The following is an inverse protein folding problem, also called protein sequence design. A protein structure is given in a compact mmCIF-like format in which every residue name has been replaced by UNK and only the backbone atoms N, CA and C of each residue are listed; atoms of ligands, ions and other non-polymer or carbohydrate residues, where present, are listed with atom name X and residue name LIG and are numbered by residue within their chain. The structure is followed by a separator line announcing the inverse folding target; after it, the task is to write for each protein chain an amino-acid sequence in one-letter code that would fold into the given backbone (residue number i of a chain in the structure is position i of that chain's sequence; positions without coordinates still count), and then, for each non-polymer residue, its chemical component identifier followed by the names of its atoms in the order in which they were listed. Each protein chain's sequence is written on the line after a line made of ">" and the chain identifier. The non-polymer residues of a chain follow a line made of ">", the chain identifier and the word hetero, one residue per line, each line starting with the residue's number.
data_IF_049101787296
#
_entry.id   IF_049101787296
#
_cell.length_a   1.000
_cell.length_b   1.000
_cell.length_c   1.000
_cell.angle_alpha   90.00
_cell.angle_beta   90.00
_cell.angle_gamma   90.00
#
_symmetry.space_group_name_H-M   'P 1'
#
loop_
_entity.id
_entity.type
_entity.pdbx_description
1 polymer ?
#
# COMPACT_ATOMS: atom_id res chain seq x y z
N UNK A 1 8.52 17.54 -1.94
CA UNK A 1 7.37 16.11 -2.02
C UNK A 1 7.94 15.58 -0.69
N UNK A 2 9.07 15.26 -0.43
CA UNK A 2 9.24 14.44 0.93
C UNK A 2 8.97 14.97 2.02
N UNK A 3 8.85 16.68 2.04
CA UNK A 3 8.57 17.57 3.24
C UNK A 3 6.98 17.83 3.06
N UNK A 4 6.55 17.62 1.89
CA UNK A 4 5.14 17.61 2.06
C UNK A 4 4.28 16.52 2.32
N UNK A 5 4.78 14.97 2.01
CA UNK A 5 4.69 14.19 2.54
C UNK A 5 4.83 13.67 4.12
N UNK A 6 5.95 14.31 4.72
CA UNK A 6 5.88 14.50 6.14
C UNK A 6 4.80 15.51 6.87
N UNK A 7 5.01 16.56 6.01
CA UNK A 7 3.97 17.05 7.08
C UNK A 7 2.76 16.85 6.84
N UNK A 8 1.77 15.78 5.54
CA UNK A 8 0.86 15.17 5.86
C UNK A 8 0.76 13.95 6.41
N UNK A 9 1.69 13.43 6.38
CA UNK A 9 2.18 12.32 7.71
C UNK A 9 1.42 12.38 9.09
N UNK A 10 1.86 13.84 9.49
CA UNK A 10 1.85 15.14 10.55
C UNK A 10 -0.08 14.93 10.78
N UNK A 11 -0.52 15.77 9.65
CA UNK A 11 -1.90 15.99 9.89
C UNK A 11 -2.58 15.07 9.62
N UNK A 12 -2.33 13.95 9.52
CA UNK A 12 -3.02 12.25 9.13
C UNK A 12 -3.11 11.65 10.46
N UNK A 13 -2.01 11.96 11.18
CA UNK A 13 -1.90 11.43 12.45
C UNK A 13 -2.47 12.04 13.79
N UNK A 14 -2.67 13.01 13.25
CA UNK A 14 -3.48 14.20 14.73
C UNK A 14 -4.89 14.31 14.24
N UNK A 15 -5.28 14.00 13.42
CA UNK A 15 -6.62 13.38 12.86
C UNK A 15 -7.01 12.15 13.04
N UNK A 16 -6.21 11.55 14.40
CA UNK A 16 -6.76 9.79 14.08
C UNK A 16 -6.70 9.21 13.19
N UNK A 17 -6.08 9.33 11.69
CA UNK A 17 -6.08 8.35 10.84
C UNK A 17 -5.11 7.63 11.03
N UNK A 18 -4.29 6.64 11.91
CA UNK A 18 -3.34 6.48 12.41
C UNK A 18 -2.94 5.11 10.81
N UNK A 19 -4.06 4.41 10.13
CA UNK A 19 -3.59 3.43 9.06
C UNK A 19 -3.14 3.84 7.84
N UNK A 20 -3.76 5.18 7.60
CA UNK A 20 -3.52 6.43 6.43
C UNK A 20 -2.37 7.47 6.91
N UNK A 21 -1.78 7.38 7.75
CA UNK A 21 -0.58 7.71 7.82
C UNK A 21 0.73 7.25 7.97
N UNK A 22 0.41 5.55 8.93
CA UNK A 22 1.51 4.81 8.29
C UNK A 22 1.16 4.25 6.66
N UNK A 23 0.44 4.28 6.18
CA UNK A 23 0.98 4.64 4.32
C UNK A 23 1.62 5.31 4.06
N UNK A 24 0.90 6.62 4.31
CA UNK A 24 1.98 7.29 4.01
C UNK A 24 3.31 7.66 4.10
N UNK A 25 3.61 7.11 4.89
CA UNK A 25 5.10 7.13 5.88
C UNK A 25 5.67 5.98 5.07
N UNK A 26 5.42 4.58 4.50
CA UNK A 26 5.83 3.75 4.11
C UNK A 26 6.50 4.06 2.35
N UNK A 27 5.32 4.86 1.65
CA UNK A 27 5.72 5.65 0.50
C UNK A 27 6.73 6.90 0.55
N UNK A 28 6.96 7.55 2.18
CA UNK A 28 7.70 8.44 2.07
C UNK A 28 9.20 7.81 2.61
N UNK A 29 9.11 6.88 2.75
CA UNK A 29 10.26 5.55 2.91
C UNK A 29 10.85 5.30 1.83
N UNK A 30 9.89 4.62 1.16
CA UNK A 30 10.33 4.05 -0.65
C UNK A 30 10.83 4.90 -1.53
N UNK A 31 10.37 6.35 -1.61
CA UNK A 31 10.21 7.47 -2.32
C UNK A 31 11.53 8.38 -1.68
N UNK A 32 11.88 8.38 -0.90
CA UNK A 32 12.89 9.29 -0.06
C UNK A 32 14.49 7.79 -0.57
N UNK A 33 14.24 6.72 -0.27
CA UNK A 33 15.48 5.61 -0.85
C UNK A 33 15.49 6.13 -2.71
N UNK A 34 14.24 6.67 -3.49
CA UNK A 34 14.61 6.14 -4.95
C UNK A 34 15.33 7.71 -4.83
N UNK A 35 14.78 8.48 -4.48
CA UNK A 35 15.70 9.80 -4.44
C UNK A 35 16.82 10.11 -3.54
N UNK A 36 17.16 8.78 -3.20
CA UNK A 36 19.23 9.22 -2.59
C UNK A 36 18.46 10.11 -1.51
N UNK A 37 17.33 10.08 -0.55
CA UNK A 37 17.52 11.23 0.05
C UNK A 37 17.25 12.57 -0.05
N UNK A 38 17.36 13.27 -1.62
CA UNK A 38 17.52 14.59 -1.50
C UNK A 38 15.81 14.38 -2.35
N UNK A 39 15.37 15.68 -1.26
CA UNK A 39 13.85 15.86 -2.05
C UNK A 39 13.88 16.83 -2.98
N UNK A 40 12.96 17.07 -3.76
CA UNK A 40 12.49 17.71 -5.05
C UNK A 40 11.24 18.31 -4.90
N UNK A 41 11.32 19.76 -5.18
CA UNK A 41 9.50 20.25 -5.33
C UNK A 41 9.05 19.52 -5.92
N UNK A 42 7.47 19.93 -5.64
CA UNK A 42 6.63 19.33 -6.46
C UNK A 42 6.05 19.14 -7.85
N UNK A 43 6.71 20.70 -8.09
CA UNK A 43 6.98 20.95 -9.56
C UNK A 43 7.72 19.84 -10.50
N UNK A 44 8.73 19.59 -10.09
CA UNK A 44 9.75 18.14 -10.08
C UNK A 44 9.25 16.57 -10.46
N UNK A 45 7.73 16.66 -9.72
CA UNK A 45 7.39 15.60 -10.14
C UNK A 45 6.17 15.37 -10.98
N UNK A 46 7.09 15.09 -12.26
CA UNK A 46 6.37 14.80 -13.45
C UNK A 46 6.02 13.30 -14.16
N UNK A 47 5.76 13.14 -15.12
CA UNK A 47 5.11 12.16 -15.81
C UNK A 47 6.71 10.99 -15.98
N UNK A 48 7.32 11.70 -15.98
CA UNK A 48 9.12 11.20 -16.26
C UNK A 48 9.81 10.32 -15.02
N UNK A 49 9.65 11.35 -13.84
CA UNK A 49 9.72 11.18 -12.48
C UNK A 49 8.85 9.95 -12.00
N UNK A 50 7.71 9.83 -11.90
CA UNK A 50 6.70 8.59 -11.58
C UNK A 50 7.32 7.81 -12.90
N UNK A 51 7.50 7.43 -13.67
CA UNK A 51 7.82 6.62 -14.65
C UNK A 51 9.24 5.54 -13.86
N UNK A 52 10.09 7.03 -13.60
CA UNK A 52 11.46 6.16 -13.10
C UNK A 52 11.59 5.49 -11.97
N UNK A 53 10.42 6.35 -11.15
CA UNK A 53 10.03 5.91 -9.61
C UNK A 53 9.35 4.41 -9.82
N UNK A 54 8.32 3.77 -10.92
CA UNK A 54 7.93 2.73 -10.93
C UNK A 54 8.67 1.43 -11.29
N UNK A 55 10.00 1.96 -12.74
CA UNK A 55 10.90 1.03 -13.03
C UNK A 55 11.68 0.45 -12.07
N UNK A 56 12.38 1.45 -10.90
CA UNK A 56 13.09 0.97 -9.57
C UNK A 56 11.77 -0.05 -8.15
N UNK A 57 10.86 0.60 -8.55
CA UNK A 57 10.32 -1.11 -7.59
C UNK A 57 10.27 -1.67 -8.52
N UNK A 58 9.87 -1.89 -9.53
CA UNK A 58 10.13 -3.31 -10.87
C UNK A 58 11.45 -3.94 -10.68
N UNK A 59 12.78 -2.96 -10.19
CA UNK A 59 14.01 -3.33 -10.08
C UNK A 59 14.34 -4.33 -8.45
N UNK A 60 13.45 -3.66 -7.48
CA UNK A 60 13.38 -4.08 -6.27
C UNK A 60 12.55 -5.63 -6.00
N UNK A 61 11.95 -5.62 -6.92
CA UNK A 61 11.08 -7.32 -7.13
C UNK A 61 9.40 -6.65 -6.68
N UNK A 62 9.34 -5.40 -6.34
CA UNK A 62 7.88 -4.98 -6.01
C UNK A 62 6.82 -5.64 -6.62
N UNK A 63 5.49 -6.36 -6.11
CA UNK A 63 4.63 -6.69 -6.97
C UNK A 63 3.87 -5.53 -7.80
N UNK A 64 3.47 -6.22 -8.48
CA UNK A 64 2.76 -4.93 -9.60
C UNK A 64 1.06 -4.16 -8.50
N UNK A 65 0.82 -4.99 -7.98
CA UNK A 65 -0.13 -4.31 -7.23
C UNK A 65 0.32 -3.60 -5.59
N UNK A 66 1.08 -4.02 -5.15
CA UNK A 66 2.62 -3.09 -4.23
C UNK A 66 2.82 -1.62 -5.04
N UNK A 67 3.25 -1.94 -6.14
CA UNK A 67 3.32 -1.34 -7.34
C UNK A 67 2.60 0.14 -7.75
N UNK A 68 1.69 -0.43 -7.61
CA UNK A 68 0.05 0.64 -7.22
C UNK A 68 -0.46 1.20 -6.33
N UNK A 69 -0.40 0.57 -5.26
CA UNK A 69 -0.42 0.96 -3.55
C UNK A 69 0.55 2.20 -3.43
N UNK A 70 2.07 2.10 -4.20
CA UNK A 70 2.79 3.10 -4.26
C UNK A 70 2.44 4.45 -4.68
N UNK A 71 2.28 4.33 -6.25
CA UNK A 71 1.39 5.39 -6.93
C UNK A 71 0.24 5.83 -6.81
N UNK A 72 -0.69 4.71 -6.54
CA UNK A 72 -1.90 5.58 -6.15
C UNK A 72 -1.54 6.92 -4.43
N UNK A 73 -1.29 6.38 -3.62
CA UNK A 73 -0.75 7.21 -2.69
C UNK A 73 -0.09 8.72 -2.62
N UNK A 74 0.85 8.29 -3.40
CA UNK A 74 1.89 9.06 -3.76
C UNK A 74 1.18 10.60 -4.92
N UNK A 75 -0.07 9.80 -5.78
CA UNK A 75 -0.96 10.60 -6.47
C UNK A 75 -2.21 11.31 -5.57
N UNK A 76 -2.72 10.60 -4.28
CA UNK A 76 -3.36 11.39 -3.79
C UNK A 76 -2.47 12.18 -3.45
N UNK A 77 -1.53 12.34 -2.75
CA UNK A 77 -0.56 13.35 -2.04
C UNK A 77 -0.22 14.51 -2.88
N UNK A 78 -0.04 14.28 -3.71
CA UNK A 78 -0.10 15.29 -5.34
C UNK A 78 -1.23 15.99 -5.63
N UNK A 79 -1.86 15.05 -5.93
CA UNK A 79 -3.54 15.56 -6.14
C UNK A 79 -4.35 16.90 -5.02
N UNK A 80 -3.46 16.21 -4.00
CA UNK A 80 -3.74 17.35 -2.40
C UNK A 80 -3.07 18.84 -2.41
N UNK A 81 -1.48 18.63 -3.05
CA UNK A 81 -1.16 19.65 -3.14
C UNK A 81 -1.47 20.78 -3.97
N UNK A 82 -2.44 20.17 -5.56
CA UNK A 82 -2.66 20.41 -6.60
C UNK A 82 -3.99 21.35 -5.98
N UNK A 83 -4.63 20.72 -5.11
CA UNK A 83 -5.97 21.69 -4.41
C UNK A 83 -5.61 22.70 -3.08
N UNK A 84 -4.37 22.25 -2.80
CA UNK A 84 -3.80 23.24 -1.70
C UNK A 84 -3.53 24.40 -2.51
N UNK A 85 -3.46 24.21 -4.11
CA UNK A 85 -2.96 25.24 -5.01
C UNK A 85 -1.41 25.78 -5.02
N UNK A 86 -0.59 24.66 -4.28
CA UNK A 86 0.94 24.69 -4.30
C UNK A 86 1.68 24.35 -5.60
N UNK A 87 1.02 23.39 -6.04
CA UNK A 87 1.51 23.14 -7.77
C UNK A 87 0.14 23.15 -8.89
N UNK A 88 0.74 24.04 -9.64
CA UNK A 88 -0.35 23.29 -10.84
C UNK A 88 -0.46 21.71 -11.51
N UNK A 89 -1.63 21.43 -11.67
CA UNK A 89 -2.22 19.94 -12.18
C UNK A 89 -1.21 20.13 -13.50
N UNK A 90 -0.24 18.45 -13.65
CA UNK A 90 0.65 18.27 -14.35
C UNK A 90 0.24 16.87 -14.92
N UNK A 91 -0.84 16.30 -14.29
CA UNK A 91 -1.25 14.64 -14.41
C UNK A 91 -0.07 14.08 -14.44
N UNK A 92 1.04 13.44 -13.51
CA UNK A 92 2.30 13.23 -13.57
C UNK A 92 2.27 11.28 -13.69
N UNK A 93 0.90 11.21 -12.91
CA UNK A 93 0.74 9.55 -12.92
C UNK A 93 -0.21 9.02 -14.01
N UNK A 94 0.13 9.80 -15.27
CA UNK A 94 -1.05 9.07 -16.33
C UNK A 94 -0.80 7.87 -17.30
N UNK A 95 1.13 7.91 -17.22
CA UNK A 95 1.82 6.79 -17.86
C UNK A 95 2.12 5.80 -16.55
N UNK A 96 1.64 5.78 -15.83
CA UNK A 96 2.12 4.77 -14.45
C UNK A 96 0.62 3.49 -13.98
N UNK A 97 0.86 2.47 -13.58
CA UNK A 97 -0.03 1.75 -13.39
C UNK A 97 -0.85 2.08 -12.23
N UNK A 98 -1.84 2.84 -12.20
CA UNK A 98 -2.44 3.01 -10.56
C UNK A 98 -3.73 2.27 -10.11
N UNK A 99 -3.79 1.47 -11.16
CA UNK A 99 -5.12 0.22 -11.04
C UNK A 99 -4.99 -0.55 -9.83
N UNK A 100 -5.88 -1.52 -9.79
CA UNK A 100 -6.32 -2.49 -8.71
C UNK A 100 -5.86 -3.88 -9.63
N UNK A 101 -4.93 -4.43 -9.67
CA UNK A 101 -4.71 -5.68 -10.06
C UNK A 101 -5.49 -6.99 -9.30
N UNK A 102 -5.99 -8.10 -10.17
CA UNK A 102 -6.43 -9.32 -9.87
C UNK A 102 -5.91 -9.92 -9.01
N UNK A 103 -6.24 -10.14 -7.97
CA UNK A 103 -5.46 -11.27 -6.91
C UNK A 103 -6.46 -12.54 -7.31
N UNK A 104 -5.86 -13.66 -6.93
CA UNK A 104 -6.64 -14.98 -6.96
C UNK A 104 -7.39 -15.19 -5.83
N UNK A 105 -8.55 -16.21 -6.08
CA UNK A 105 -9.41 -16.55 -4.89
C UNK A 105 -8.36 -17.21 -3.69
N UNK A 106 -8.98 -16.33 -2.59
CA UNK A 106 -8.30 -17.01 -1.77
C UNK A 106 -9.47 -17.89 -0.76
N UNK A 107 -10.74 -17.78 -1.48
CA UNK A 107 -11.82 -18.64 -0.90
C UNK A 107 -11.72 -20.06 -0.98
N UNK A 108 -11.76 -20.48 0.51
CA UNK A 108 -11.16 -22.13 0.80
C UNK A 108 -12.44 -23.12 -0.08
N UNK A 109 -12.32 -24.06 -0.21
CA UNK A 109 -13.73 -24.70 -1.18
C UNK A 109 -13.91 -25.26 0.35
N UNK A 110 -15.62 -25.94 0.35
CA UNK A 110 -16.11 -26.36 1.57
C UNK A 110 -15.18 -28.01 1.68
N UNK A 111 -15.09 -28.94 0.83
CA UNK A 111 -13.91 -30.26 0.91
C UNK A 111 -12.93 -29.68 1.93
N UNK A 112 -12.43 -28.51 1.81
CA UNK A 112 -10.91 -28.12 2.38
C UNK A 112 -11.46 -27.97 4.09
N UNK A 113 -12.48 -26.69 4.00
CA UNK A 113 -13.07 -26.71 5.70
C UNK A 113 -13.30 -27.88 6.25
N UNK A 114 -14.59 -29.10 6.07
CA UNK A 114 -14.14 -29.86 6.29
C UNK A 114 -13.12 -30.86 6.72
N UNK A 115 -12.13 -30.48 6.12
CA UNK A 115 -10.69 -31.48 6.52
C UNK A 115 -10.38 -30.87 7.42
N UNK A 116 -10.19 -29.58 7.73
CA UNK A 116 -9.93 -28.89 8.71
C UNK A 116 -10.41 -29.31 10.08
N UNK A 117 -11.90 -28.99 9.91
CA UNK A 117 -12.61 -29.32 11.02
C UNK A 117 -12.37 -30.56 11.82
N UNK A 118 -11.94 -31.75 10.77
CA UNK A 118 -11.96 -33.35 11.41
C UNK A 118 -10.52 -33.75 11.69
N UNK A 119 -9.72 -32.67 11.35
CA UNK A 119 -8.04 -33.07 11.50
C UNK A 119 -7.98 -33.22 13.15
N UNK A 120 -7.55 -34.27 13.85
CA UNK A 120 -7.17 -34.91 14.83
C UNK A 120 -5.74 -33.33 15.26
N UNK A 121 -5.67 -32.91 16.29
CA UNK A 121 -5.12 -32.14 16.60
C UNK A 121 -5.08 -32.30 18.69
N UNK A 122 -5.18 -33.57 18.83
CA UNK A 122 -5.08 -33.94 20.25
C UNK A 122 -3.57 -33.39 20.84
N UNK A 123 -2.18 -33.51 19.33
CA UNK A 123 -1.13 -33.60 20.06
C UNK A 123 -0.92 -31.67 20.62
N UNK A 124 -1.94 -30.93 19.80
CA UNK A 124 -1.36 -29.45 20.00
C UNK A 124 -2.60 -28.57 20.66
N UNK A 125 -2.66 -28.28 21.84
CA UNK A 125 -3.71 -27.27 22.20
C UNK A 125 -3.50 -25.72 21.67
N UNK A 126 -2.45 -25.60 20.82
CA UNK A 126 -2.11 -24.44 20.28
C UNK A 126 -2.59 -24.63 18.76
N UNK A 127 -2.61 -25.63 17.99
CA UNK A 127 -3.40 -25.73 16.72
C UNK A 127 -4.58 -26.11 16.79
N UNK A 128 -4.99 -26.65 17.69
CA UNK A 128 -6.74 -26.94 18.05
C UNK A 128 -7.87 -25.79 18.89
N UNK A 129 -7.11 -24.56 19.48
CA UNK A 129 -7.36 -23.59 19.56
C UNK A 129 -7.59 -22.62 18.32
N UNK A 130 -6.26 -22.53 17.47
CA UNK A 130 -6.34 -22.08 16.13
C UNK A 130 -7.48 -22.44 14.91
N UNK A 131 -7.64 -23.58 15.11
CA UNK A 131 -8.45 -24.12 14.40
C UNK A 131 -9.96 -23.46 14.82
N UNK A 132 -10.11 -23.47 16.15
CA UNK A 132 -11.49 -23.01 16.53
C UNK A 132 -12.04 -22.01 16.28
N UNK A 133 -11.20 -21.18 16.72
CA UNK A 133 -10.71 -19.86 16.04
C UNK A 133 -11.11 -19.42 14.44
N UNK A 134 -10.23 -20.16 13.72
CA UNK A 134 -11.09 -19.85 11.99
C UNK A 134 -12.38 -20.80 12.19
N UNK A 135 -12.64 -21.11 12.44
CA UNK A 135 -14.18 -21.96 12.88
C UNK A 135 -15.34 -20.60 12.89
N UNK A 136 -15.07 -20.02 14.14
CA UNK A 136 -15.48 -19.16 14.81
C UNK A 136 -15.64 -18.08 13.55
N UNK A 137 -14.88 -17.17 13.22
CA UNK A 137 -14.65 -16.66 12.35
C UNK A 137 -15.10 -16.77 11.07
N UNK A 138 -14.88 -18.15 10.83
CA UNK A 138 -15.79 -18.27 9.11
C UNK A 138 -17.35 -19.07 9.29
N UNK A 139 -18.08 -19.37 10.38
CA UNK A 139 -19.44 -19.40 11.12
C UNK A 139 -20.18 -17.99 11.33
N UNK A 140 -19.54 -17.26 12.13
CA UNK A 140 -20.16 -16.12 12.40
C UNK A 140 -19.88 -15.06 12.51
#
# INVERSE_FOLDING_TARGET
>A
MLDYLRKEIGLLHDSGQFSTSRNYLRILNSFSSFLENCDIPLTALDSDTACKYEKWLWGRRVSKNSSSFYMRILRAAYNKAVQEQLVEQAFPFHEVYTGIAKTSKRAVSEKTILKLQRLDLSYSLALALSRDFFFYRVVF
#
